data_IF_665908048892
#
_entry.id   IF_665908048892
#
_cell.length_a   1.000
_cell.length_b   1.000
_cell.length_c   1.000
_cell.angle_alpha   90.00
_cell.angle_beta   90.00
_cell.angle_gamma   90.00
#
_symmetry.space_group_name_H-M   'P 1'
#
loop_
_entity.id
_entity.type
_entity.pdbx_description
1 polymer ?
#
# COMPACT_ATOMS: atom_id res chain seq x y z
N UNK A 1 15.02 -16.25 9.08
CA UNK A 1 14.10 -15.90 7.86
C UNK A 1 14.32 -14.21 7.74
N UNK A 2 15.37 -14.40 6.07
CA UNK A 2 15.07 -12.95 5.96
C UNK A 2 14.08 -12.27 5.68
N UNK A 3 13.92 -11.20 6.31
CA UNK A 3 12.53 -10.48 6.14
C UNK A 3 12.99 -9.72 4.75
N UNK A 4 12.61 -9.53 4.03
CA UNK A 4 12.39 -8.56 2.70
C UNK A 4 12.26 -7.14 3.10
N UNK A 5 12.92 -6.51 2.69
CA UNK A 5 13.35 -4.70 2.53
C UNK A 5 11.53 -4.38 2.54
N UNK A 6 11.46 -3.26 3.67
CA UNK A 6 10.39 -2.32 3.37
C UNK A 6 9.81 -2.26 1.95
N UNK A 7 10.53 -1.57 1.25
CA UNK A 7 10.46 -1.19 -0.29
C UNK A 7 9.72 -2.70 -1.15
N UNK A 8 10.61 -3.66 -0.66
CA UNK A 8 10.49 -4.79 -1.47
C UNK A 8 8.96 -5.46 -0.93
N UNK A 9 8.72 -5.21 0.03
CA UNK A 9 7.26 -5.55 0.54
C UNK A 9 5.96 -4.58 0.01
N UNK A 10 6.82 -3.48 0.03
CA UNK A 10 5.23 -2.28 -0.76
C UNK A 10 5.39 -2.77 -2.41
N UNK A 11 6.23 -3.15 -2.71
CA UNK A 11 6.00 -3.43 -4.34
C UNK A 11 5.13 -4.64 -4.66
N UNK A 12 5.80 -5.74 -3.66
CA UNK A 12 5.11 -7.09 -3.59
C UNK A 12 3.20 -6.67 -3.43
N UNK A 13 2.80 -6.01 -2.59
CA UNK A 13 1.88 -5.81 -2.14
C UNK A 13 0.72 -4.69 -3.70
N UNK A 14 1.68 -3.97 -3.88
CA UNK A 14 1.55 -3.60 -5.35
C UNK A 14 1.10 -3.91 -6.16
N UNK A 15 2.02 -5.35 -6.55
CA UNK A 15 1.70 -6.71 -7.71
C UNK A 15 0.25 -7.15 -6.90
N UNK A 16 0.28 -7.65 -5.66
CA UNK A 16 -1.05 -8.34 -5.12
C UNK A 16 -2.08 -7.13 -5.82
N UNK A 17 -2.47 -5.95 -5.34
CA UNK A 17 -3.40 -5.29 -5.78
C UNK A 17 -3.68 -5.20 -7.28
N UNK A 18 -2.90 -5.06 -8.20
CA UNK A 18 -2.71 -4.95 -9.83
C UNK A 18 -2.57 -6.44 -10.24
N UNK A 19 -2.79 -7.43 -9.78
CA UNK A 19 -3.56 -8.80 -10.13
C UNK A 19 -4.97 -8.92 -9.98
N UNK A 20 -5.31 -8.10 -8.41
CA UNK A 20 -6.59 -8.69 -8.41
C UNK A 20 -7.65 -7.49 -9.20
N UNK A 21 -7.04 -5.84 -9.27
CA UNK A 21 -7.65 -5.57 -10.01
C UNK A 21 -7.89 -6.08 -11.77
N UNK A 22 -7.01 -6.85 -12.57
CA UNK A 22 -6.89 -7.54 -13.30
C UNK A 22 -8.02 -8.12 -13.75
N UNK A 23 -8.45 -8.95 -12.90
CA UNK A 23 -9.93 -9.67 -12.72
C UNK A 23 -10.95 -9.38 -12.93
N UNK A 24 -11.17 -7.90 -12.20
CA UNK A 24 -12.22 -6.94 -12.19
C UNK A 24 -12.78 -6.00 -13.23
N UNK A 25 -14.00 -6.18 -13.44
CA UNK A 25 -14.34 -5.42 -14.35
C UNK A 25 -14.77 -3.76 -14.28
N UNK A 26 -13.79 -2.89 -14.55
CA UNK A 26 -13.66 -1.82 -14.42
C UNK A 26 -14.50 -0.24 -14.49
N UNK A 27 -15.54 -1.24 -15.74
CA UNK A 27 -16.68 -0.57 -16.08
C UNK A 27 -17.70 -0.61 -15.29
N UNK A 28 -18.08 -1.76 -14.24
CA UNK A 28 -19.08 -2.05 -13.32
C UNK A 28 -18.46 -1.03 -12.27
N UNK A 29 -17.25 -1.02 -11.81
CA UNK A 29 -17.04 0.01 -10.71
C UNK A 29 -17.60 0.93 -10.84
N UNK A 30 -18.32 1.80 -10.04
CA UNK A 30 -19.10 3.40 -10.06
C UNK A 30 -17.24 4.22 -9.46
N UNK A 31 -17.95 5.14 -9.60
CA UNK A 31 -16.85 6.40 -9.58
C UNK A 31 -15.99 6.50 -8.32
N UNK A 32 -17.12 6.44 -7.08
CA UNK A 32 -16.07 6.81 -5.91
C UNK A 32 -15.22 5.45 -5.59
N UNK A 33 -15.69 3.93 -6.13
CA UNK A 33 -14.69 3.12 -6.08
C UNK A 33 -13.44 3.10 -6.89
N UNK A 34 -13.71 3.69 -8.38
CA UNK A 34 -12.75 3.95 -9.05
C UNK A 34 -11.85 5.14 -8.10
N UNK A 35 -11.85 6.23 -7.74
CA UNK A 35 -11.55 7.12 -7.06
C UNK A 35 -10.90 6.52 -5.66
N UNK A 36 -11.34 6.07 -5.30
CA UNK A 36 -10.55 4.78 -4.01
C UNK A 36 -9.38 4.06 -4.61
N UNK A 37 -9.23 3.47 -5.70
CA UNK A 37 -8.16 2.68 -6.16
C UNK A 37 -7.48 3.69 -6.71
N UNK A 38 -7.87 4.87 -7.76
CA UNK A 38 -6.82 5.44 -8.11
C UNK A 38 -5.94 6.21 -6.75
N UNK A 39 -6.75 6.51 -5.62
CA UNK A 39 -5.94 7.06 -4.12
C UNK A 39 -5.26 5.98 -3.79
N UNK A 40 -5.84 4.78 -3.88
CA UNK A 40 -4.95 3.43 -3.65
C UNK A 40 -3.33 3.54 -3.85
N UNK A 41 -3.67 3.27 -5.02
CA UNK A 41 -2.24 3.30 -6.47
C UNK A 41 -1.26 4.46 -6.15
N UNK A 42 -1.90 5.62 -6.04
CA UNK A 42 -1.04 6.97 -5.47
C UNK A 42 -0.63 6.61 -4.36
N UNK A 43 -1.54 5.83 -3.06
CA UNK A 43 -0.68 5.72 -2.07
C UNK A 43 0.26 4.78 -1.99
N UNK A 44 0.08 3.93 -2.19
CA UNK A 44 1.45 2.68 -2.57
C UNK A 44 2.44 3.10 -3.38
N UNK A 45 2.64 4.01 -4.77
CA UNK A 45 3.32 4.42 -5.38
C UNK A 45 4.08 5.16 -4.65
N UNK A 46 3.63 6.42 -4.04
CA UNK A 46 4.63 6.90 -2.80
C UNK A 46 4.80 6.56 -1.49
N UNK A 47 4.22 5.32 -0.81
CA UNK A 47 4.35 4.53 -0.04
C UNK A 47 6.06 3.95 -0.21
N UNK A 48 6.09 3.49 -1.48
CA UNK A 48 7.51 2.76 -2.19
C UNK A 48 8.79 3.45 -2.69
N UNK A 49 8.31 4.49 -2.88
CA UNK A 49 9.52 5.86 -3.22
C UNK A 49 10.07 6.11 -1.60
N UNK A 50 9.09 6.29 -0.59
CA UNK A 50 9.85 6.65 0.55
C UNK A 50 10.16 5.52 1.44
N UNK A 51 9.45 4.56 1.39
CA UNK A 51 10.33 3.09 2.09
C UNK A 51 11.44 2.51 1.51
N UNK A 52 11.75 3.37 -0.39
CA UNK A 52 13.22 2.98 -0.81
C UNK A 52 13.98 4.33 -0.24
N UNK A 53 13.75 5.62 -0.58
CA UNK A 53 14.52 6.84 0.04
C UNK A 53 14.64 6.22 1.65
N UNK A 54 14.31 5.56 2.44
CA UNK A 54 14.17 5.44 4.01
C UNK A 54 15.59 3.85 4.24
N UNK A 55 15.22 3.39 3.16
CA UNK A 55 16.25 2.10 2.90
C UNK A 55 17.87 3.03 2.31
N UNK A 56 17.60 4.21 1.47
CA UNK A 56 18.97 4.91 0.98
C UNK A 56 19.86 5.93 1.57
N UNK A 57 18.59 6.52 2.94
CA UNK A 57 19.36 7.33 3.67
C UNK A 57 20.35 6.90 4.78
N UNK A 58 21.25 8.26 4.37
CA UNK A 58 22.79 7.71 5.03
C UNK A 58 22.73 8.06 6.35
N UNK A 59 21.35 9.39 6.26
CA UNK A 59 21.49 10.17 7.26
C UNK A 59 20.15 9.67 8.66
N UNK A 60 20.24 9.66 9.70
CA UNK A 60 19.65 9.28 10.54
C UNK A 60 18.01 9.48 10.72
N UNK A 61 18.37 11.18 10.76
CA UNK A 61 16.92 12.35 10.66
C UNK A 61 16.31 12.13 9.23
N UNK A 62 16.95 12.09 8.23
CA UNK A 62 16.33 11.99 6.51
C UNK A 62 15.47 10.44 6.04
N UNK A 63 15.97 9.44 7.62
CA UNK A 63 15.66 8.18 7.85
C UNK A 63 14.48 7.65 8.28
N UNK A 64 13.93 8.49 9.51
CA UNK A 64 13.03 8.77 10.26
C UNK A 64 12.19 9.98 9.52
N UNK A 65 12.35 11.06 8.82
CA UNK A 65 11.04 11.91 7.65
C UNK A 65 10.87 10.26 7.03
N UNK A 66 11.37 10.14 6.50
CA UNK A 66 11.13 9.13 4.94
C UNK A 66 10.10 7.56 5.64
N UNK A 67 10.76 7.47 6.91
CA UNK A 67 10.00 6.20 7.21
C UNK A 67 8.41 6.88 7.69
N UNK A 68 8.39 7.95 8.95
CA UNK A 68 6.85 8.86 8.80
C UNK A 68 5.94 9.15 7.63
N UNK A 69 6.69 9.64 6.57
CA UNK A 69 5.66 9.99 5.28
C UNK A 69 5.48 8.28 4.81
N UNK A 70 6.76 7.02 4.81
CA UNK A 70 6.00 6.19 4.09
C UNK A 70 4.53 5.58 5.45
N UNK A 71 4.98 5.58 6.34
CA UNK A 71 3.72 5.33 7.36
C UNK A 71 2.23 5.75 7.11
N UNK A 72 2.23 7.09 7.10
CA UNK A 72 1.41 7.82 6.96
C UNK A 72 0.91 7.68 5.08
N UNK A 73 1.62 6.87 4.05
CA UNK A 73 0.94 6.95 2.79
C UNK A 73 0.06 5.45 3.03
N UNK A 74 1.28 4.85 3.84
CA UNK A 74 0.74 3.19 4.02
C UNK A 74 -0.64 2.94 4.76
N UNK A 75 -0.83 3.86 5.78
CA UNK A 75 -2.19 3.97 6.28
C UNK A 75 -3.48 4.37 5.52
N UNK A 76 -2.93 5.36 4.63
CA UNK A 76 -3.91 6.29 3.93
C UNK A 76 -4.19 5.04 2.59
N UNK A 77 -3.26 4.41 1.83
CA UNK A 77 -3.65 2.61 1.32
C UNK A 77 -4.46 1.79 2.13
N UNK A 78 -4.00 1.56 3.19
CA UNK A 78 -4.94 0.59 4.11
C UNK A 78 -6.63 0.88 4.52
N UNK A 79 -6.82 2.48 4.41
CA UNK A 79 -7.54 3.33 4.35
C UNK A 79 -8.56 2.85 2.92
N UNK A 80 -7.80 3.10 2.21
CA UNK A 80 -7.88 2.99 0.53
C UNK A 80 -8.83 1.69 0.03
N UNK A 81 -8.22 0.36 1.12
CA UNK A 81 -8.57 -0.72 0.28
C UNK A 81 -9.85 -1.18 0.79
N UNK A 82 -10.22 -0.27 2.35
CA UNK A 82 -11.37 -0.52 2.78
C UNK A 82 -12.36 0.01 2.03
N UNK A 83 -12.03 1.17 1.67
CA UNK A 83 -13.43 2.04 0.74
C UNK A 83 -14.06 1.50 -0.25
N UNK A 84 -12.86 0.81 -0.99
CA UNK A 84 -13.00 0.16 -2.37
C UNK A 84 -14.01 -0.91 -1.88
N UNK A 85 -13.14 -1.77 -1.21
CA UNK A 85 -14.26 -3.12 -0.56
C UNK A 85 -15.90 -2.51 -0.82
N UNK A 86 -16.49 -1.31 0.13
CA UNK A 86 -17.36 -0.59 -0.15
C UNK A 86 -18.13 -1.17 -1.49
N UNK A 87 -17.21 -0.93 -2.62
CA UNK A 87 -17.78 -1.16 -4.04
C UNK A 87 -16.98 -2.31 -4.24
N UNK A 88 -17.37 -3.45 -3.62
CA UNK A 88 -17.11 -5.04 -4.11
C UNK A 88 -15.91 -5.13 -5.05
N UNK A 89 -14.70 -3.96 -5.06
CA UNK A 89 -13.38 -4.39 -5.65
C UNK A 89 -12.69 -5.29 -5.10
N UNK A 90 -12.74 -5.59 -3.68
CA UNK A 90 -11.90 -6.26 -3.01
C UNK A 90 -12.85 -7.29 -1.58
N UNK A 91 -12.58 -8.70 -1.63
CA UNK A 91 -13.37 -9.25 -1.14
C UNK A 91 -12.33 -9.10 0.65
N UNK A 92 -13.76 -9.92 1.22
CA UNK A 92 -13.08 -9.96 3.21
C UNK A 92 -11.69 -10.56 3.01
N UNK A 93 -11.07 -11.42 2.05
CA UNK A 93 -9.61 -12.22 2.40
C UNK A 93 -8.87 -11.47 1.88
N UNK A 94 -9.17 -10.40 0.49
CA UNK A 94 -8.12 -9.30 0.29
C UNK A 94 -8.25 -8.35 1.11
N UNK A 95 -8.89 -7.85 1.97
CA UNK A 95 -9.23 -7.01 2.61
C UNK A 95 -8.22 -7.26 4.16
N UNK A 96 -8.52 -8.40 3.87
CA UNK A 96 -7.62 -8.78 5.59
C UNK A 96 -5.81 -9.41 5.13
N UNK A 97 -6.06 -9.87 4.12
CA UNK A 97 -4.52 -10.13 3.74
C UNK A 97 -3.55 -8.41 3.35
N UNK A 98 -4.18 -8.03 2.54
CA UNK A 98 -3.86 -6.57 2.20
C UNK A 98 -3.18 -5.62 3.56
N UNK A 99 -4.24 -5.66 4.41
CA UNK A 99 -4.51 -4.96 5.76
C UNK A 99 -3.04 -4.95 6.49
N UNK A 100 -3.21 -6.54 6.56
CA UNK A 100 -2.54 -7.28 7.41
C UNK A 100 -0.78 -6.85 6.81
N UNK A 101 -0.17 -7.20 5.70
CA UNK A 101 1.24 -6.88 5.13
C UNK A 101 0.91 -5.48 4.92
N UNK A 102 0.26 -4.49 4.97
CA UNK A 102 0.79 -3.84 5.19
C UNK A 102 0.97 -2.78 6.77
N UNK A 103 0.47 -3.55 7.50
CA UNK A 103 0.62 -3.22 9.16
C UNK A 103 2.44 -4.00 9.23
N UNK A 104 2.69 -4.79 8.43
CA UNK A 104 3.78 -5.53 8.69
C UNK A 104 5.01 -4.50 8.42
N UNK A 105 4.73 -3.92 7.15
CA UNK A 105 5.68 -2.90 6.64
C UNK A 105 5.49 -2.00 7.37
N UNK A 106 4.35 -1.36 8.05
CA UNK A 106 4.47 -0.28 9.10
C UNK A 106 5.58 -0.91 10.16
N UNK A 107 5.33 -1.61 10.93
CA UNK A 107 6.08 -1.90 12.28
C UNK A 107 7.42 -2.35 11.68
N UNK A 108 7.70 -2.72 10.35
CA UNK A 108 8.79 -2.66 9.91
C UNK A 108 10.31 -1.53 10.28
N UNK A 109 9.16 -0.51 9.98
CA UNK A 109 9.79 1.16 9.54
C UNK A 109 10.47 1.53 11.00
N UNK A 110 11.54 1.43 11.56
CA UNK A 110 12.16 2.40 12.46
C UNK A 110 12.79 3.74 12.67
#
# INVERSE_FOLDING_TARGET
MNSKSPSAQVKDIEGQVNLILRRLDMDQVPEKGRRALNELKQSLGFAKTYTQDYELSEMRQEQLDNAKKAKKKLNNARTQVLRASEFDVFGAIDVAQLSAEIETVIVDLK
#
